data_IF_367465120374
#
_entry.id   IF_367465120374
#
_cell.length_a   1.000
_cell.length_b   1.000
_cell.length_c   1.000
_cell.angle_alpha   90.00
_cell.angle_beta   90.00
_cell.angle_gamma   90.00
#
_symmetry.space_group_name_H-M   'P 1'
#
loop_
_entity.id
_entity.type
_entity.pdbx_description
1 polymer ?
#
# COMPACT_ATOMS: atom_id res chain seq x y z
N UNK A 1 29.90 55.03 -11.30
CA UNK A 1 29.59 53.71 -10.55
C UNK A 1 28.52 53.63 -10.56
N UNK A 2 27.64 52.59 -11.31
CA UNK A 2 26.16 51.77 -11.08
C UNK A 2 25.71 50.98 -9.91
N UNK A 3 25.31 50.98 -8.87
CA UNK A 3 25.30 50.01 -7.82
C UNK A 3 23.79 49.28 -8.87
N UNK A 4 24.01 48.06 -9.50
CA UNK A 4 22.62 46.82 -9.73
C UNK A 4 22.38 46.63 -8.09
N UNK A 5 21.12 46.51 -8.63
CA UNK A 5 20.31 46.65 -6.85
C UNK A 5 19.70 44.95 -7.47
N UNK A 6 20.29 44.18 -6.64
CA UNK A 6 19.99 42.39 -7.18
C UNK A 6 18.87 42.15 -6.11
N UNK A 7 17.63 42.23 -6.26
CA UNK A 7 16.52 41.85 -5.76
C UNK A 7 16.63 40.75 -4.90
N UNK A 8 16.87 40.29 -3.93
CA UNK A 8 16.94 38.98 -3.64
C UNK A 8 15.28 38.25 -3.45
N UNK A 9 14.62 37.74 -4.31
CA UNK A 9 13.87 37.37 -4.46
C UNK A 9 13.62 35.75 -3.10
N UNK A 10 13.38 36.20 -1.76
CA UNK A 10 13.51 35.82 -0.62
C UNK A 10 11.86 34.85 -1.21
N UNK A 11 11.69 33.48 -1.34
CA UNK A 11 11.24 32.16 -1.36
C UNK A 11 10.48 32.21 0.09
N UNK A 12 9.28 32.75 -0.07
CA UNK A 12 8.73 32.17 1.28
C UNK A 12 8.20 30.91 1.16
N UNK A 13 8.81 30.17 1.88
CA UNK A 13 8.48 28.59 2.21
C UNK A 13 7.56 28.94 3.23
N UNK A 14 6.06 29.21 2.80
CA UNK A 14 5.22 29.16 4.16
C UNK A 14 5.40 27.78 4.72
N UNK A 15 6.34 27.74 5.82
CA UNK A 15 6.33 26.75 7.27
C UNK A 15 4.62 26.12 6.54
N UNK A 16 5.18 24.48 6.55
CA UNK A 16 4.15 23.60 6.07
C UNK A 16 4.47 23.07 7.78
N UNK A 17 3.62 23.34 9.00
CA UNK A 17 3.95 22.67 10.16
C UNK A 17 3.55 21.07 10.32
N UNK A 18 4.70 20.51 11.01
CA UNK A 18 5.23 18.91 10.37
C UNK A 18 3.69 18.41 11.40
N UNK A 19 2.94 17.37 10.77
CA UNK A 19 1.75 17.05 11.33
C UNK A 19 2.34 15.46 11.56
N UNK A 20 3.23 15.00 11.89
CA UNK A 20 3.21 13.65 12.53
C UNK A 20 3.84 12.32 11.28
N UNK A 21 4.34 11.64 10.94
CA UNK A 21 4.56 10.37 10.47
C UNK A 21 3.67 10.07 9.17
N UNK A 22 4.42 9.60 8.21
CA UNK A 22 3.24 8.80 7.09
C UNK A 22 3.28 7.52 7.88
N UNK A 23 2.06 6.54 7.21
CA UNK A 23 2.28 5.35 7.43
C UNK A 23 1.68 5.16 6.24
N UNK A 24 3.05 4.21 5.75
CA UNK A 24 2.46 3.20 3.93
C UNK A 24 2.98 1.50 4.27
N UNK A 25 1.77 1.23 3.92
CA UNK A 25 1.99 -0.44 3.57
C UNK A 25 1.68 -1.08 2.45
N UNK A 26 2.32 -2.15 1.96
CA UNK A 26 2.00 -3.29 1.14
C UNK A 26 2.30 -4.50 1.33
N UNK A 27 1.49 -5.31 0.97
CA UNK A 27 1.63 -7.09 1.09
C UNK A 27 0.89 -7.34 0.19
N UNK A 28 1.52 -8.82 0.61
CA UNK A 28 0.43 -9.69 -1.02
C UNK A 28 -0.12 -10.58 -0.21
N UNK A 29 -1.40 -10.92 -1.02
CA UNK A 29 -2.25 -12.26 -0.57
C UNK A 29 -2.17 -13.11 -1.65
N UNK A 30 -3.01 -14.37 -1.22
CA UNK A 30 -3.35 -15.53 -1.76
C UNK A 30 -4.95 -15.60 -1.89
N UNK A 31 -5.22 -16.60 -2.78
CA UNK A 31 -6.29 -17.18 -2.74
C UNK A 31 -6.50 -17.97 -1.33
N UNK A 32 -5.86 -18.76 -0.90
CA UNK A 32 -5.91 -19.41 0.33
C UNK A 32 -4.99 -19.28 1.35
N UNK A 33 -4.95 -18.55 2.17
CA UNK A 33 -4.17 -17.96 3.85
C UNK A 33 -3.07 -19.44 3.19
N UNK A 34 -1.61 -19.09 3.81
CA UNK A 34 -0.43 -20.08 3.84
C UNK A 34 -0.56 -20.52 5.66
N UNK A 35 -0.58 -21.73 5.74
CA UNK A 35 -0.95 -22.31 7.28
C UNK A 35 0.87 -22.40 7.69
N UNK A 36 2.08 -21.58 7.18
CA UNK A 36 2.79 -21.29 7.46
C UNK A 36 3.10 -19.98 8.09
N UNK A 37 2.00 -19.34 7.66
CA UNK A 37 1.95 -17.63 8.64
C UNK A 37 0.66 -17.77 9.51
N UNK A 38 1.53 -17.59 10.88
CA UNK A 38 0.28 -17.72 11.83
C UNK A 38 -0.31 -16.05 11.82
N UNK A 39 -1.63 -16.50 12.02
CA UNK A 39 -2.94 -15.53 11.45
C UNK A 39 -2.72 -15.25 10.03
N UNK A 40 -2.12 -15.60 9.26
CA UNK A 40 -2.38 -15.77 7.54
C UNK A 40 -3.68 -15.22 7.29
N UNK A 41 -3.86 -14.12 6.26
CA UNK A 41 -4.81 -13.87 5.64
C UNK A 41 -5.36 -14.10 4.23
N UNK A 42 -5.96 -14.37 3.59
CA UNK A 42 -6.38 -14.98 2.15
C UNK A 42 -6.72 -13.62 1.59
N UNK A 43 -7.07 -13.38 0.46
CA UNK A 43 -7.54 -12.18 -0.63
C UNK A 43 -8.81 -12.07 0.23
N UNK A 44 -9.27 -13.09 0.55
CA UNK A 44 -10.98 -12.91 0.69
C UNK A 44 -11.04 -12.02 1.97
N UNK A 45 -10.27 -13.00 3.26
CA UNK A 45 -10.61 -12.01 4.65
C UNK A 45 -9.90 -10.54 4.68
N UNK A 46 -9.30 -10.24 3.43
CA UNK A 46 -8.55 -8.95 3.70
C UNK A 46 -10.19 -8.15 3.39
N UNK A 47 -10.40 -8.67 1.55
CA UNK A 47 -11.77 -7.84 1.15
C UNK A 47 -12.76 -7.73 2.43
N UNK A 48 -13.03 -9.17 2.90
CA UNK A 48 -14.19 -9.28 3.88
C UNK A 48 -13.80 -8.10 5.55
N UNK A 49 -13.14 -8.12 5.66
CA UNK A 49 -12.08 -6.92 6.54
C UNK A 49 -12.46 -5.54 6.20
N UNK A 50 -12.35 -5.00 4.79
CA UNK A 50 -12.14 -4.26 4.25
C UNK A 50 -13.71 -3.43 3.95
N UNK A 51 -14.42 -4.69 3.69
CA UNK A 51 -15.83 -4.32 3.60
C UNK A 51 -16.74 -4.67 5.38
N UNK A 52 -15.96 -4.50 5.82
CA UNK A 52 -16.84 -4.33 7.46
C UNK A 52 -18.00 -6.01 7.45
N UNK A 53 -17.40 -6.65 6.89
CA UNK A 53 -18.77 -8.12 6.87
C UNK A 53 -18.49 -8.36 8.46
N UNK A 54 -19.35 -8.87 9.04
CA UNK A 54 -19.41 -9.40 10.49
C UNK A 54 -18.36 -10.43 10.25
N UNK A 55 -17.87 -10.21 11.58
CA UNK A 55 -17.04 -10.75 12.08
C UNK A 55 -15.46 -11.25 11.44
N UNK A 56 -15.69 -10.45 10.62
CA UNK A 56 -13.77 -10.13 9.73
C UNK A 56 -13.26 -9.32 10.63
N UNK A 57 -14.20 -8.10 11.20
CA UNK A 57 -13.46 -6.63 12.11
C UNK A 57 -13.45 -7.04 13.56
N UNK A 58 -12.49 -7.88 13.83
CA UNK A 58 -12.65 -8.14 15.48
C UNK A 58 -12.03 -6.97 16.59
N UNK A 59 -11.44 -5.79 15.94
CA UNK A 59 -10.72 -4.70 16.41
C UNK A 59 -11.41 -3.36 16.48
N UNK A 60 -12.24 -3.38 15.97
CA UNK A 60 -13.90 -2.97 16.40
C UNK A 60 -15.22 -2.71 17.17
N UNK A 61 -15.61 -1.67 17.67
CA UNK A 61 -16.70 -2.28 18.33
C UNK A 61 -17.73 -2.22 17.21
N UNK A 62 -18.85 -3.05 17.68
CA UNK A 62 -20.02 -2.71 16.18
C UNK A 62 -20.89 -1.94 16.52
N UNK A 63 -20.85 -1.11 17.33
CA UNK A 63 -21.90 0.33 17.10
C UNK A 63 -21.12 1.56 16.01
N UNK A 64 -19.67 1.11 16.15
CA UNK A 64 -19.02 2.24 15.67
C UNK A 64 -18.83 1.63 14.12
N UNK A 65 -18.71 0.70 14.02
CA UNK A 65 -18.94 0.60 12.47
C UNK A 65 -19.49 1.16 11.36
N UNK A 66 -18.86 1.58 10.62
CA UNK A 66 -19.12 2.58 8.92
C UNK A 66 -18.95 1.64 7.57
N UNK A 67 -20.21 1.82 7.26
CA UNK A 67 -19.67 1.01 5.63
C UNK A 67 -18.71 1.85 4.99
N UNK A 68 -17.53 1.07 4.26
CA UNK A 68 -16.66 1.93 3.53
C UNK A 68 -16.67 2.44 2.38
N UNK A 69 -16.08 3.64 2.08
CA UNK A 69 -16.69 4.74 1.17
C UNK A 69 -15.17 3.84 0.02
N UNK A 70 -15.80 3.77 -1.22
CA UNK A 70 -15.42 3.50 -2.46
C UNK A 70 -14.57 4.75 -2.88
N UNK A 71 -13.66 5.05 -3.19
CA UNK A 71 -12.90 6.37 -3.44
C UNK A 71 -12.45 6.17 -4.90
N UNK A 72 -12.30 5.13 -5.68
CA UNK A 72 -11.98 4.60 -6.60
C UNK A 72 -12.16 3.18 -7.01
N UNK A 73 -12.81 2.81 -8.06
CA UNK A 73 -12.59 1.49 -8.37
C UNK A 73 -13.77 0.79 -8.06
N UNK A 74 -13.41 -0.49 -8.00
CA UNK A 74 -14.75 -1.58 -8.09
C UNK A 74 -14.40 -1.80 -6.50
N UNK A 75 -15.75 -2.57 -4.92
CA UNK A 75 -15.51 -2.89 -4.28
C UNK A 75 -14.34 -4.22 -4.00
N UNK A 76 -13.78 -4.34 -2.49
CA UNK A 76 -12.53 -5.35 -2.28
C UNK A 76 -13.33 -6.85 -3.16
N UNK A 77 -14.76 -7.09 -2.25
CA UNK A 77 -14.70 -8.81 -2.91
C UNK A 77 -15.13 -8.66 -4.62
N UNK A 78 -15.28 -7.67 -5.46
CA UNK A 78 -14.85 -8.03 -6.74
C UNK A 78 -13.30 -7.62 -7.17
N UNK A 79 -12.89 -7.24 -6.46
CA UNK A 79 -10.94 -7.29 -6.64
C UNK A 79 -10.78 -8.57 -6.64
N UNK A 80 -11.30 -9.26 -5.39
CA UNK A 80 -10.75 -10.88 -5.53
C UNK A 80 -11.47 -11.59 -6.07
N UNK A 81 -12.17 -11.54 -7.41
CA UNK A 81 -12.75 -12.69 -8.36
C UNK A 81 -11.73 -12.05 -8.99
N UNK A 82 -11.95 -10.61 -9.66
CA UNK A 82 -10.31 -10.25 -10.75
C UNK A 82 -8.82 -11.21 -10.32
N UNK A 83 -8.66 -11.03 -9.11
CA UNK A 83 -7.57 -11.43 -8.66
C UNK A 83 -7.66 -13.05 -8.93
N UNK A 84 -8.70 -13.86 -8.46
CA UNK A 84 -9.16 -15.62 -8.82
C UNK A 84 -8.66 -15.95 -10.21
N UNK A 85 -9.19 -14.96 -10.96
CA UNK A 85 -9.54 -15.22 -12.25
C UNK A 85 -7.96 -15.04 -12.91
N UNK A 86 -7.22 -14.01 -12.79
CA UNK A 86 -5.85 -13.80 -13.40
C UNK A 86 -5.32 -14.96 -12.43
N UNK A 87 -4.88 -15.37 -11.42
CA UNK A 87 -4.51 -16.40 -11.02
C UNK A 87 -4.35 -17.59 -11.22
N UNK A 88 -5.98 -18.04 -11.70
CA UNK A 88 -6.29 -19.32 -12.72
C UNK A 88 -5.53 -19.34 -13.60
N UNK A 89 -5.35 -18.88 -14.50
CA UNK A 89 -4.67 -17.92 -16.18
C UNK A 89 -3.25 -17.95 -15.35
N UNK A 90 -2.82 -17.46 -14.54
CA UNK A 90 -1.14 -17.43 -14.27
C UNK A 90 -0.58 -18.62 -14.05
N UNK A 91 0.69 -18.52 -14.79
CA UNK A 91 1.84 -19.41 -14.68
C UNK A 91 3.07 -19.03 -13.72
N UNK A 92 3.32 -20.15 -13.10
CA UNK A 92 4.57 -20.12 -12.62
C UNK A 92 5.73 -20.01 -13.85
N UNK A 93 7.24 -19.69 -13.21
CA UNK A 93 8.14 -19.72 -14.19
C UNK A 93 8.43 -21.11 -14.65
N UNK A 94 8.32 -21.70 -14.66
CA UNK A 94 7.97 -22.97 -14.94
C UNK A 94 6.68 -23.80 -16.08
N UNK A 95 5.87 -22.64 -16.37
CA UNK A 95 4.48 -23.13 -17.35
C UNK A 95 3.76 -23.65 -16.53
N UNK A 96 3.85 -24.04 -14.91
CA UNK A 96 2.82 -25.00 -14.10
C UNK A 96 1.96 -23.81 -13.67
N UNK A 97 0.29 -23.82 -13.67
CA UNK A 97 -0.54 -23.57 -13.08
C UNK A 97 -0.05 -22.83 -11.61
N UNK A 98 0.08 -21.53 -11.78
CA UNK A 98 -0.02 -20.70 -9.69
C UNK A 98 -0.90 -21.35 -8.54
N UNK A 99 -0.05 -22.02 -7.91
CA UNK A 99 -0.53 -22.71 -6.89
C UNK A 99 -1.86 -22.28 -6.18
N UNK A 100 -2.68 -22.98 -5.55
CA UNK A 100 -3.70 -21.67 -4.37
C UNK A 100 -3.00 -20.83 -3.71
N UNK A 101 -1.65 -21.13 -2.98
CA UNK A 101 -1.24 -20.23 -1.85
C UNK A 101 -0.26 -19.48 -2.97
N UNK A 102 -0.20 -19.39 -3.68
CA UNK A 102 0.37 -18.16 -4.61
C UNK A 102 -0.38 -17.14 -4.67
N UNK A 103 0.67 -15.82 -4.65
CA UNK A 103 0.42 -14.54 -4.66
C UNK A 103 -0.48 -13.78 -5.74
N UNK A 104 -1.56 -13.47 -5.81
CA UNK A 104 -2.53 -13.01 -6.79
C UNK A 104 -3.00 -11.87 -6.33
N UNK A 105 -3.11 -11.00 -5.52
CA UNK A 105 -3.54 -9.53 -4.71
C UNK A 105 -2.44 -9.35 -4.07
N UNK A 106 -2.30 -7.47 -4.09
CA UNK A 106 -1.48 -7.18 -3.53
C UNK A 106 -2.07 -5.97 -2.94
N UNK A 107 -2.22 -6.07 -1.53
CA UNK A 107 -3.20 -4.78 -0.81
C UNK A 107 -2.34 -4.06 -0.10
N UNK A 108 -2.76 -2.71 -0.16
CA UNK A 108 -2.18 -1.80 0.81
C UNK A 108 -2.24 -0.56 1.21
N UNK A 109 -1.75 -0.38 2.13
CA UNK A 109 -2.64 1.40 3.17
C UNK A 109 -1.90 2.45 2.98
N UNK A 110 -2.17 3.46 3.06
CA UNK A 110 -1.90 4.52 3.54
C UNK A 110 -2.88 5.52 4.36
N UNK A 111 -2.12 6.19 5.62
CA UNK A 111 -2.50 6.61 7.01
C UNK A 111 -2.06 8.21 7.49
N UNK A 112 -2.47 8.86 7.84
CA UNK A 112 -1.87 9.79 7.99
C UNK A 112 -2.54 9.64 9.95
N UNK A 113 -1.76 10.62 10.67
CA UNK A 113 -2.01 10.97 12.15
C UNK A 113 -3.39 10.84 12.60
N UNK A 114 -3.79 10.73 13.66
CA UNK A 114 -5.50 10.77 14.11
C UNK A 114 -5.82 13.01 13.84
N UNK A 115 -4.64 13.52 14.53
CA UNK A 115 -4.97 15.15 14.88
C UNK A 115 -5.10 15.63 13.26
N UNK A 116 -4.50 15.33 12.15
CA UNK A 116 -4.08 15.61 10.80
C UNK A 116 -5.59 16.15 10.58
N UNK A 117 -4.92 17.45 9.68
CA UNK A 117 -6.54 18.20 9.46
C UNK A 117 -7.14 17.73 8.55
N UNK A 118 -8.53 18.04 8.42
CA UNK A 118 -9.41 16.90 7.12
C UNK A 118 -9.42 17.54 6.27
N UNK A 119 -9.06 18.65 5.80
CA UNK A 119 -8.54 19.43 4.04
C UNK A 119 -7.71 18.94 3.98
N UNK A 120 -6.58 18.92 4.46
CA UNK A 120 -5.68 18.41 3.91
C UNK A 120 -5.61 16.64 3.84
N UNK A 121 -6.29 15.92 4.81
CA UNK A 121 -6.71 15.16 4.13
C UNK A 121 -7.10 14.38 2.90
N UNK A 122 -8.46 15.22 2.62
CA UNK A 122 -8.74 15.36 1.54
C UNK A 122 -7.94 15.20 0.34
N UNK A 123 -6.73 16.20 0.13
CA UNK A 123 -5.93 16.91 -0.81
C UNK A 123 -4.96 15.40 -1.08
N UNK A 124 -4.38 15.38 0.36
CA UNK A 124 -3.54 14.27 0.41
C UNK A 124 -4.38 12.57 -0.39
N UNK A 125 -5.27 12.74 0.09
CA UNK A 125 -6.00 11.33 -0.59
C UNK A 125 -5.73 11.33 -1.77
N UNK A 126 -6.43 12.14 -2.40
CA UNK A 126 -6.78 12.62 -4.12
C UNK A 126 -5.28 12.55 -4.28
N UNK A 127 -4.08 13.40 -3.96
CA UNK A 127 -3.36 12.94 -4.21
C UNK A 127 -2.05 11.59 -4.70
N UNK A 128 -2.71 10.82 -3.46
CA UNK A 128 -2.25 9.78 -3.59
C UNK A 128 -2.86 8.73 -4.70
N UNK A 129 -4.78 8.70 -4.64
CA UNK A 129 -4.76 8.03 -6.07
C UNK A 129 -4.70 8.19 -6.92
N UNK A 130 -4.49 9.74 -7.37
CA UNK A 130 -3.57 9.83 -8.44
C UNK A 130 -2.47 9.35 -8.98
N UNK A 131 -1.33 9.47 -8.23
CA UNK A 131 -0.23 8.66 -8.15
C UNK A 131 -0.27 7.21 -8.49
N UNK A 132 -1.21 6.25 -7.86
CA UNK A 132 -1.16 5.12 -7.84
C UNK A 132 -1.75 4.73 -8.77
N UNK A 133 -3.14 5.56 -9.72
CA UNK A 133 -3.53 5.34 -11.25
C UNK A 133 -2.29 5.56 -11.72
N UNK A 134 -1.34 6.96 -11.87
CA UNK A 134 0.14 6.90 -12.50
C UNK A 134 0.51 5.93 -12.86
N UNK A 135 0.79 5.20 -11.33
CA UNK A 135 2.06 4.47 -11.67
C UNK A 135 1.51 2.57 -11.90
N UNK A 136 -0.02 2.71 -11.37
CA UNK A 136 -0.39 0.81 -11.92
C UNK A 136 -1.15 1.27 -13.06
N UNK A 137 -1.73 2.41 -13.74
CA UNK A 137 -2.85 2.57 -14.55
C UNK A 137 -4.29 1.21 -13.68
N UNK A 138 -4.44 0.58 -15.00
CA UNK A 138 -5.61 -0.56 -14.74
C UNK A 138 -5.22 -1.58 -13.90
N UNK A 139 -3.41 -2.18 -13.65
CA UNK A 139 -3.30 -2.74 -11.99
C UNK A 139 -4.38 -2.43 -10.96
N UNK A 140 -4.59 -0.80 -11.02
CA UNK A 140 -4.78 -0.06 -9.67
C UNK A 140 -7.08 -0.57 -9.76
N UNK A 141 -7.12 -1.33 -8.97
CA UNK A 141 -8.57 -2.16 -9.06
C UNK A 141 -9.31 -1.36 -7.84
N UNK A 142 -9.34 -1.06 -7.04
CA UNK A 142 -10.11 -0.33 -5.80
C UNK A 142 -9.20 0.66 -5.19
N UNK A 143 -9.70 1.34 -4.02
CA UNK A 143 -9.33 2.32 -3.25
C UNK A 143 -10.05 2.22 -2.56
N UNK A 144 -10.44 2.29 -0.91
CA UNK A 144 -11.29 2.19 -0.03
C UNK A 144 -11.07 2.85 0.79
N UNK A 145 -11.98 3.95 1.60
CA UNK A 145 -11.92 4.56 2.76
C UNK A 145 -12.44 4.45 3.89
N UNK A 146 -11.89 4.24 4.97
CA UNK A 146 -12.34 3.32 6.02
C UNK A 146 -12.57 5.22 6.88
N UNK A 147 -13.79 5.27 7.62
CA UNK A 147 -14.12 6.77 8.14
C UNK A 147 -14.44 6.21 10.25
N UNK A 148 -14.06 4.85 10.56
CA UNK A 148 -14.98 4.23 11.47
C UNK A 148 -13.82 4.05 12.62
N UNK A 149 -12.82 4.63 11.96
CA UNK A 149 -11.28 4.40 13.04
C UNK A 149 -10.79 5.83 12.98
N UNK A 150 -9.94 5.98 14.16
CA UNK A 150 -9.18 7.16 14.79
C UNK A 150 -8.20 7.56 13.74
N UNK A 151 -7.38 6.98 13.20
CA UNK A 151 -6.73 7.70 11.99
C UNK A 151 -7.21 7.39 10.50
N UNK A 152 -7.79 8.13 10.07
CA UNK A 152 -7.81 8.24 8.64
C UNK A 152 -6.99 7.30 7.74
N UNK A 153 -7.33 6.56 6.56
CA UNK A 153 -6.85 5.82 5.83
C UNK A 153 -7.81 5.34 4.96
N UNK A 154 -6.73 5.23 3.93
CA UNK A 154 -7.06 4.21 2.52
C UNK A 154 -6.74 3.02 1.91
N UNK A 155 -7.06 1.79 1.89
CA UNK A 155 -6.48 0.78 1.58
C UNK A 155 -7.04 1.00 0.24
N UNK A 156 -5.73 0.27 -0.56
CA UNK A 156 -6.01 0.03 -2.27
C UNK A 156 -5.28 -1.48 -2.79
N UNK A 157 -5.83 -2.17 -3.44
CA UNK A 157 -5.69 -2.58 -4.17
C UNK A 157 -5.02 -3.26 -5.91
N UNK A 158 -4.33 -3.87 -5.69
CA UNK A 158 -3.29 -4.13 -7.53
C UNK A 158 -3.75 -5.66 -7.73
N UNK A 159 -4.08 -5.84 -8.88
CA UNK A 159 -4.10 -7.35 -9.26
C UNK A 159 -3.56 -6.81 -10.57
N UNK A 160 -2.54 -7.59 -11.04
CA UNK A 160 -1.88 -7.89 -12.50
C UNK A 160 -2.75 -7.89 -13.54
N UNK A 161 -2.07 -7.27 -14.54
CA UNK A 161 -3.24 -7.70 -15.40
C UNK A 161 -3.11 -9.15 -16.73
N UNK A 162 -4.04 -9.79 -17.28
CA UNK A 162 -4.10 -10.96 -18.07
C UNK A 162 -2.39 -11.32 -18.86
N UNK A 163 -1.54 -12.27 -18.10
CA UNK A 163 -0.50 -12.48 -18.96
C UNK A 163 0.72 -11.66 -18.29
N UNK A 164 0.90 -10.99 -17.58
CA UNK A 164 1.46 -10.54 -16.50
C UNK A 164 2.21 -11.24 -15.13
N UNK A 165 3.51 -10.90 -14.95
CA UNK A 165 3.64 -11.61 -13.49
C UNK A 165 3.38 -11.04 -12.44
N UNK A 166 3.27 -11.83 -11.11
CA UNK A 166 2.67 -10.95 -10.39
C UNK A 166 3.66 -9.88 -9.64
N UNK A 167 5.18 -9.77 -9.83
CA UNK A 167 6.14 -8.63 -9.68
C UNK A 167 5.56 -7.35 -9.75
N UNK A 168 5.09 -7.43 -11.14
CA UNK A 168 4.49 -6.14 -11.26
C UNK A 168 3.57 -4.96 -10.29
N UNK A 169 2.91 -5.37 -9.60
CA UNK A 169 2.15 -4.81 -8.75
C UNK A 169 3.04 -4.60 -7.51
N UNK A 170 4.05 -5.61 -7.06
CA UNK A 170 4.52 -5.65 -5.78
C UNK A 170 6.06 -5.71 -5.89
N UNK A 171 6.75 -4.13 -5.59
CA UNK A 171 8.50 -4.38 -5.97
C UNK A 171 9.34 -5.02 -5.52
N UNK A 172 8.71 -5.49 -3.81
CA UNK A 172 9.81 -6.63 -2.79
C UNK A 172 9.55 -7.88 -3.55
N UNK A 173 8.86 -8.18 -3.81
CA UNK A 173 8.73 -9.50 -4.26
C UNK A 173 8.93 -10.06 -5.77
N UNK A 174 9.12 -8.83 -6.60
CA UNK A 174 9.78 -8.72 -7.88
C UNK A 174 11.39 -8.49 -7.74
N UNK A 175 11.77 -7.95 -6.84
CA UNK A 175 13.15 -8.00 -6.16
C UNK A 175 14.14 -9.13 -5.52
N UNK A 176 13.05 -10.17 -4.67
CA UNK A 176 13.41 -10.67 -4.54
C UNK A 176 13.73 -12.08 -5.62
N UNK A 177 12.27 -12.12 -6.02
CA UNK A 177 12.61 -13.23 -7.59
C UNK A 177 13.23 -12.94 -8.87
N UNK A 178 13.81 -11.55 -8.46
CA UNK A 178 15.28 -11.45 -9.97
C UNK A 178 16.28 -11.44 -8.82
N UNK A 179 16.47 -11.35 -7.58
CA UNK A 179 17.73 -12.16 -6.99
C UNK A 179 17.72 -13.45 -6.90
N UNK A 180 16.88 -14.10 -6.72
CA UNK A 180 16.79 -15.70 -6.73
C UNK A 180 16.98 -16.26 -7.90
N UNK A 181 16.46 -15.18 -9.10
CA UNK A 181 17.07 -16.01 -10.40
C UNK A 181 17.91 -16.23 -10.93
N UNK A 182 19.28 -14.90 -10.09
CA UNK A 182 20.57 -15.09 -10.10
C UNK A 182 21.40 -15.92 -9.39
N UNK A 183 20.79 -16.88 -9.06
CA UNK A 183 21.13 -17.91 -7.97
C UNK A 183 21.40 -17.12 -6.43
N UNK A 184 21.38 -15.76 -5.87
CA UNK A 184 21.16 -15.43 -4.52
C UNK A 184 20.83 -16.09 -3.93
N UNK A 185 22.03 -16.11 -2.74
CA UNK A 185 21.19 -16.84 -1.32
C UNK A 185 19.74 -15.94 -0.81
N UNK A 186 19.97 -16.67 0.33
CA UNK A 186 18.63 -16.56 0.67
C UNK A 186 18.63 -14.94 1.43
N UNK A 187 20.05 -14.68 1.97
CA UNK A 187 19.90 -13.61 2.95
C UNK A 187 20.00 -12.10 1.75
N UNK A 188 20.65 -12.17 0.10
CA UNK A 188 20.56 -11.56 -0.05
C UNK A 188 19.42 -11.49 -0.87
N UNK A 189 18.34 -12.03 -1.30
CA UNK A 189 16.94 -12.16 -1.82
C UNK A 189 15.99 -11.21 -0.73
N UNK A 190 16.19 -11.69 0.73
CA UNK A 190 15.85 -10.56 1.90
C UNK A 190 16.19 -9.22 1.72
N UNK A 191 17.06 -8.88 1.39
CA UNK A 191 17.75 -7.52 1.37
C UNK A 191 17.09 -7.14 0.45
N UNK A 192 17.41 -7.67 -0.93
CA UNK A 192 16.43 -6.73 -1.86
C UNK A 192 15.16 -6.88 -2.08
N UNK A 193 14.17 -7.79 -1.17
CA UNK A 193 13.18 -7.36 -0.95
C UNK A 193 13.26 -6.18 -0.33
N UNK A 194 13.70 -5.96 0.94
CA UNK A 194 13.67 -4.76 1.50
C UNK A 194 14.32 -3.57 1.57
N UNK A 195 14.90 -3.59 0.22
CA UNK A 195 15.46 -2.57 -0.02
C UNK A 195 14.78 -2.15 -1.40
N UNK A 196 14.13 -2.50 -2.09
CA UNK A 196 12.72 -1.97 -2.69
C UNK A 196 11.96 -1.68 -1.81
N UNK A 197 11.44 -2.41 -0.80
CA UNK A 197 10.09 -2.02 -0.26
C UNK A 197 10.19 -0.83 0.67
N UNK A 198 11.44 -0.40 0.82
CA UNK A 198 12.25 1.14 1.51
C UNK A 198 12.46 2.09 0.40
N UNK A 199 12.41 1.91 -0.61
CA UNK A 199 12.33 2.62 -1.95
C UNK A 199 11.04 3.17 -2.79
N UNK A 200 10.23 2.12 -2.41
CA UNK A 200 8.78 1.81 -2.57
C UNK A 200 7.98 2.87 -1.27
N UNK A 201 8.50 3.32 -0.18
CA UNK A 201 8.15 4.02 0.78
C UNK A 201 8.76 5.51 0.98
N UNK A 202 10.01 5.48 0.27
CA UNK A 202 10.32 6.68 -0.03
C UNK A 202 10.03 7.32 -1.34
N UNK A 203 8.94 6.36 -2.49
CA UNK A 203 8.26 7.36 -3.06
C UNK A 203 7.13 7.90 -3.23
N UNK A 204 6.65 6.61 -2.07
CA UNK A 204 5.23 7.53 -1.55
C UNK A 204 5.53 8.89 -0.65
N UNK A 205 6.94 8.79 0.02
CA UNK A 205 6.94 9.86 1.09
C UNK A 205 6.90 11.54 0.14
N UNK A 206 7.73 11.22 -1.81
CA UNK A 206 7.51 12.52 -2.36
C UNK A 206 6.94 13.00 -2.47
N UNK A 207 5.51 12.12 -1.80
CA UNK A 207 3.59 13.04 -2.06
C UNK A 207 3.61 13.54 -0.65
N UNK A 208 3.49 12.67 0.32
CA UNK A 208 3.22 12.72 1.44
C UNK A 208 3.99 13.96 2.39
N UNK A 209 5.45 14.05 2.01
CA UNK A 209 5.94 15.25 2.18
C UNK A 209 5.44 17.05 1.66
N UNK A 210 4.84 16.77 1.09
CA UNK A 210 3.88 17.91 0.26
C UNK A 210 2.90 18.62 1.21
N UNK A 211 2.49 17.32 2.12
CA UNK A 211 1.34 17.73 3.03
C UNK A 211 1.56 17.76 4.60
N UNK A 212 3.43 18.18 5.17
CA UNK A 212 3.94 18.09 6.13
C UNK A 212 4.19 17.40 6.85
N UNK A 213 3.95 15.55 6.42
CA UNK A 213 4.34 13.94 7.25
C UNK A 213 6.14 13.79 6.49
N UNK A 214 6.60 13.61 7.80
CA UNK A 214 7.59 12.78 7.38
C UNK A 214 8.08 10.94 7.53
N UNK A 215 8.96 10.88 6.68
CA UNK A 215 9.29 9.73 6.43
C UNK A 215 9.34 8.50 7.34
N UNK A 216 9.47 8.81 8.34
CA UNK A 216 10.12 7.57 9.60
C UNK A 216 10.18 8.67 10.29
N UNK A 217 9.25 7.48 11.70
CA UNK A 217 9.46 8.18 13.15
C UNK A 217 10.76 7.82 14.02
N UNK A 218 11.21 8.30 15.31
CA UNK A 218 11.85 7.74 15.82
C UNK A 218 11.31 5.88 16.23
N UNK A 219 12.24 5.35 16.28
CA UNK A 219 12.74 4.00 16.51
C UNK A 219 11.87 3.47 17.33
N UNK A 220 10.71 3.21 17.83
CA UNK A 220 9.80 2.39 18.76
C UNK A 220 10.87 1.40 19.62
N UNK A 221 10.98 1.66 20.82
CA UNK A 221 11.30 0.92 21.86
C UNK A 221 11.00 -0.46 21.51
N UNK A 222 11.65 -1.32 21.46
CA UNK A 222 11.00 -2.58 22.02
C UNK A 222 10.82 -3.04 23.64
N UNK A 223 9.81 -3.23 23.53
CA UNK A 223 9.46 -3.63 25.04
C UNK A 223 9.58 -5.02 25.09
N UNK A 224 10.25 -5.36 26.45
CA UNK A 224 10.40 -6.80 26.17
C UNK A 224 9.09 -7.30 26.44
N UNK A 225 9.17 -8.93 25.99
CA UNK A 225 8.20 -9.87 25.66
C UNK A 225 7.96 -10.40 27.74
#
# INVERSE_FOLDING_TARGET
>A
PAYLGGTLMTVFLMGVSMSGYQFAHLDSYARKASSKVAGGKSAQDIADEAERKKGAYKHLDIEQVKDPIIQFGMTPSEVVKVATEWAEQAKDPKGKKLRIDGQCMAAGVFSVPEDFPEDRWKKYREAMIEHLKGKHGKRLRSVVEHVDEPYRHCHFYLVPLPGESYGVVHPGWAAEKASYARGERKGLQTKAYSEAMSAWQDEIHTISARFGLLRTGPRRARLPN
#
